data_IF_913240527917
#
_entry.id   IF_913240527917
#
_cell.length_a   1.000
_cell.length_b   1.000
_cell.length_c   1.000
_cell.angle_alpha   90.00
_cell.angle_beta   90.00
_cell.angle_gamma   90.00
#
_symmetry.space_group_name_H-M   'P 1'
#
loop_
_entity.id
_entity.type
_entity.pdbx_description
1 polymer ?
#
# COMPACT_ATOMS: atom_id res chain seq x y z
N UNK A 1 48.17 53.54 -61.59
CA UNK A 1 49.54 53.01 -61.07
C UNK A 1 49.64 51.99 -60.00
N UNK A 2 50.16 50.63 -60.21
CA UNK A 2 50.42 49.31 -59.46
C UNK A 2 48.58 48.32 -59.23
N UNK A 3 48.52 47.15 -59.90
CA UNK A 3 49.03 45.78 -59.91
C UNK A 3 48.55 45.03 -58.55
N UNK A 4 47.80 44.13 -58.39
CA UNK A 4 47.95 43.20 -57.97
C UNK A 4 46.70 42.04 -57.70
N UNK A 5 46.79 40.88 -58.46
CA UNK A 5 47.39 39.89 -58.34
C UNK A 5 46.92 39.16 -57.15
N UNK A 6 46.16 37.91 -57.00
CA UNK A 6 45.82 36.67 -56.57
C UNK A 6 44.98 36.93 -55.33
N UNK A 7 43.79 36.02 -55.43
CA UNK A 7 44.06 34.34 -55.40
C UNK A 7 42.72 33.59 -55.62
N UNK A 8 43.01 32.50 -55.84
CA UNK A 8 41.67 31.69 -56.23
C UNK A 8 41.68 30.75 -54.86
N UNK A 9 40.77 31.03 -54.06
CA UNK A 9 40.89 30.28 -52.41
C UNK A 9 39.62 29.25 -53.43
N UNK A 10 40.16 27.99 -53.28
CA UNK A 10 39.38 26.61 -53.56
C UNK A 10 38.59 26.46 -52.32
N UNK A 11 37.36 26.67 -52.29
CA UNK A 11 36.41 26.09 -50.77
C UNK A 11 36.09 24.89 -50.85
N UNK A 12 36.84 23.70 -49.83
CA UNK A 12 36.72 22.79 -49.52
C UNK A 12 35.90 22.62 -48.51
N UNK A 13 34.34 21.61 -48.78
CA UNK A 13 33.40 21.77 -48.43
C UNK A 13 33.54 20.56 -46.85
N UNK A 14 33.88 21.77 -45.88
CA UNK A 14 34.24 20.57 -44.45
C UNK A 14 32.69 19.91 -44.14
N UNK A 15 32.35 18.61 -44.73
CA UNK A 15 31.50 18.08 -44.20
C UNK A 15 31.21 17.72 -42.56
N UNK A 16 30.67 19.13 -42.01
CA UNK A 16 30.50 18.31 -40.47
C UNK A 16 30.18 17.38 -40.32
N UNK A 17 30.24 16.15 -39.80
CA UNK A 17 29.81 14.97 -39.26
C UNK A 17 29.34 15.85 -37.64
N UNK A 18 27.61 15.84 -38.10
CA UNK A 18 26.81 15.97 -36.91
C UNK A 18 26.48 14.33 -36.15
N UNK A 19 27.19 14.41 -35.03
CA UNK A 19 27.14 13.23 -33.96
C UNK A 19 25.26 13.04 -34.01
N UNK A 20 24.67 12.16 -34.17
CA UNK A 20 23.71 11.67 -34.20
C UNK A 20 23.34 11.18 -32.43
N UNK A 21 22.99 11.81 -31.39
CA UNK A 21 23.26 11.22 -29.87
C UNK A 21 21.74 9.93 -29.96
N UNK A 22 22.32 8.80 -29.81
CA UNK A 22 21.82 7.56 -30.10
C UNK A 22 21.02 7.36 -28.96
N UNK A 23 19.81 8.02 -28.29
CA UNK A 23 19.13 7.77 -27.00
C UNK A 23 18.46 6.61 -27.13
N UNK A 24 18.36 5.48 -26.65
CA UNK A 24 17.47 4.24 -26.95
C UNK A 24 16.56 4.37 -25.66
N UNK A 25 15.35 4.04 -26.14
CA UNK A 25 14.47 4.30 -25.24
C UNK A 25 13.40 3.30 -25.84
N UNK A 26 13.33 1.66 -24.81
CA UNK A 26 12.64 0.69 -24.55
C UNK A 26 11.61 0.78 -23.03
N UNK A 27 10.44 -0.31 -23.15
CA UNK A 27 9.70 -0.16 -21.96
C UNK A 27 10.09 -1.73 -21.24
N UNK A 28 9.89 -1.93 -20.30
CA UNK A 28 10.99 -3.12 -19.43
C UNK A 28 9.77 -2.75 -18.33
N UNK A 29 9.72 -4.15 -17.77
CA UNK A 29 8.57 -4.73 -16.10
C UNK A 29 9.61 -4.71 -15.03
N UNK A 30 10.02 -3.81 -14.53
CA UNK A 30 10.49 -3.96 -12.73
C UNK A 30 9.90 -3.82 -11.70
N UNK A 31 9.84 -4.80 -11.33
CA UNK A 31 9.48 -5.54 -9.61
C UNK A 31 7.64 -5.37 -10.32
N UNK A 32 7.35 -5.67 -10.75
CA UNK A 32 5.88 -5.87 -11.67
C UNK A 32 5.37 -4.26 -12.29
N UNK A 33 5.98 -2.89 -12.28
CA UNK A 33 5.41 -2.32 -12.88
C UNK A 33 6.38 -1.76 -14.37
N UNK A 34 5.40 -1.38 -15.12
CA UNK A 34 6.03 -0.89 -16.55
C UNK A 34 6.85 0.46 -16.64
N UNK A 35 8.19 0.73 -16.53
CA UNK A 35 8.95 1.57 -16.79
C UNK A 35 9.81 1.80 -17.95
N UNK A 36 9.42 2.63 -18.07
CA UNK A 36 10.78 3.49 -19.43
C UNK A 36 11.91 3.58 -18.99
N UNK A 37 13.09 3.05 -19.98
CA UNK A 37 14.64 2.87 -19.89
C UNK A 37 14.68 3.58 -20.80
N UNK A 38 15.68 4.76 -20.38
CA UNK A 38 16.46 5.38 -21.53
C UNK A 38 17.77 5.05 -21.22
N UNK A 39 18.64 5.08 -22.47
CA UNK A 39 19.72 4.87 -22.52
C UNK A 39 20.41 5.63 -23.13
N UNK A 40 21.00 6.71 -22.65
CA UNK A 40 22.36 7.58 -22.94
C UNK A 40 23.71 6.92 -22.88
N UNK A 41 24.51 6.56 -24.03
CA UNK A 41 25.96 6.42 -24.02
C UNK A 41 25.72 4.95 -22.93
N UNK A 42 26.42 5.33 -21.86
CA UNK A 42 26.47 4.41 -20.61
C UNK A 42 25.75 4.83 -19.41
N UNK A 43 25.49 5.60 -19.40
CA UNK A 43 23.95 6.31 -18.63
C UNK A 43 22.32 5.27 -18.83
N UNK A 44 21.99 4.90 -17.26
CA UNK A 44 20.48 4.74 -17.89
C UNK A 44 19.59 5.20 -16.67
N UNK A 45 18.46 5.76 -17.63
CA UNK A 45 17.73 6.74 -16.67
C UNK A 45 16.28 5.69 -16.84
N UNK A 46 15.95 5.69 -15.50
CA UNK A 46 14.61 5.20 -15.56
C UNK A 46 13.06 5.65 -15.24
N UNK A 47 12.29 5.96 -15.99
CA UNK A 47 11.54 6.80 -15.66
C UNK A 47 10.08 6.11 -15.46
N UNK A 48 9.28 6.34 -14.33
CA UNK A 48 8.08 5.76 -13.84
C UNK A 48 6.82 6.41 -13.85
N UNK A 49 5.94 6.18 -14.20
CA UNK A 49 4.79 6.69 -14.43
C UNK A 49 4.16 6.24 -12.72
N UNK A 50 3.69 7.26 -12.03
CA UNK A 50 3.35 7.61 -10.76
C UNK A 50 1.77 7.07 -11.08
N UNK A 51 1.38 6.28 -10.22
CA UNK A 51 0.03 6.53 -9.85
C UNK A 51 -1.13 7.57 -9.50
N UNK A 52 -1.87 7.90 -10.22
CA UNK A 52 -2.68 9.08 -9.92
C UNK A 52 -2.90 9.01 -8.45
N UNK A 53 -2.23 10.35 -7.41
CA UNK A 53 -2.59 10.26 -6.13
C UNK A 53 -4.31 11.08 -6.30
N UNK A 54 -4.87 10.54 -5.85
CA UNK A 54 -6.15 11.17 -5.19
C UNK A 54 -5.57 12.22 -4.12
N UNK A 55 -6.08 13.48 -4.53
CA UNK A 55 -6.16 14.33 -3.64
C UNK A 55 -7.29 14.35 -2.85
N UNK A 56 -7.89 13.76 -1.80
CA UNK A 56 -9.28 13.93 -1.26
C UNK A 56 -9.15 15.54 -0.26
N UNK A 57 -10.10 16.24 -0.50
CA UNK A 57 -10.66 17.25 0.10
C UNK A 57 -10.26 16.90 1.69
N UNK A 58 -9.60 18.05 2.44
CA UNK A 58 -9.26 17.41 3.64
C UNK A 58 -11.05 17.81 3.98
N UNK A 59 -10.98 17.29 5.43
CA UNK A 59 -12.44 17.22 6.04
C UNK A 59 -12.24 18.55 6.46
N UNK A 60 -12.81 19.47 6.18
CA UNK A 60 -12.29 20.96 7.33
C UNK A 60 -13.45 20.61 8.61
N UNK A 61 -12.59 20.01 9.81
CA UNK A 61 -12.86 20.49 10.89
C UNK A 61 -12.75 21.78 11.57
N UNK A 62 -13.46 22.02 12.21
CA UNK A 62 -12.88 23.13 12.82
C UNK A 62 -11.53 23.31 13.41
N UNK A 63 -10.78 24.43 13.72
CA UNK A 63 -9.40 24.55 14.05
C UNK A 63 -9.86 23.84 15.46
N UNK A 64 -9.58 22.89 15.88
CA UNK A 64 -10.20 22.10 17.25
C UNK A 64 -9.15 20.65 17.57
N UNK A 65 -9.85 20.04 18.68
CA UNK A 65 -9.60 18.70 19.20
C UNK A 65 -9.92 17.76 18.16
N UNK A 66 -10.43 17.47 17.04
CA UNK A 66 -11.31 16.90 16.45
C UNK A 66 -10.35 16.95 14.99
N UNK A 67 -9.57 17.75 14.96
CA UNK A 67 -8.99 18.13 13.72
C UNK A 67 -7.24 17.60 13.78
N UNK A 68 -7.19 17.69 15.48
CA UNK A 68 -5.96 16.83 16.01
C UNK A 68 -6.10 15.71 15.73
N UNK A 69 -7.39 15.10 16.18
CA UNK A 69 -7.77 13.74 16.29
C UNK A 69 -7.43 12.79 14.77
N UNK A 70 -8.14 13.72 13.66
CA UNK A 70 -8.21 13.13 12.02
C UNK A 70 -6.50 13.25 12.27
N UNK A 71 -5.66 14.35 11.72
CA UNK A 71 -4.56 14.35 11.73
C UNK A 71 -3.54 12.64 12.28
N UNK A 72 -3.89 12.98 13.14
CA UNK A 72 -3.35 11.66 14.30
C UNK A 72 -3.72 10.00 13.61
N UNK A 73 -5.34 10.74 13.52
CA UNK A 73 -5.54 9.03 13.04
C UNK A 73 -5.31 8.48 11.57
N UNK A 74 -5.25 10.21 10.84
CA UNK A 74 -4.86 9.82 9.26
C UNK A 74 -3.28 9.07 9.40
N UNK A 75 -2.29 9.56 9.66
CA UNK A 75 -0.95 9.37 9.78
C UNK A 75 -0.82 7.75 10.51
N UNK A 76 -1.63 7.33 11.34
CA UNK A 76 -1.81 5.91 12.07
C UNK A 76 -2.20 5.10 10.94
N UNK A 77 -3.26 5.22 10.74
CA UNK A 77 -3.87 4.74 9.49
C UNK A 77 -3.39 4.27 8.23
N UNK A 78 -2.83 5.51 7.65
CA UNK A 78 -1.35 5.09 6.52
C UNK A 78 -0.40 4.02 6.89
N UNK A 79 0.02 4.10 8.06
CA UNK A 79 0.83 3.22 8.71
C UNK A 79 0.37 1.76 8.87
N UNK A 80 -0.59 1.57 9.26
CA UNK A 80 -1.75 0.21 9.80
C UNK A 80 -2.28 -0.10 8.55
N UNK A 81 -2.71 0.59 7.20
CA UNK A 81 -3.28 0.14 6.25
C UNK A 81 -2.34 -0.81 5.78
N UNK A 82 -1.38 -0.74 4.96
CA UNK A 82 -0.45 -2.14 3.89
C UNK A 82 -1.32 -3.58 4.91
N UNK A 83 -1.19 -3.71 6.51
CA UNK A 83 -1.67 -4.76 7.05
C UNK A 83 -2.95 -4.97 7.15
N UNK A 84 -3.72 -3.99 7.14
CA UNK A 84 -5.01 -4.35 7.11
C UNK A 84 -5.71 -5.15 5.85
N UNK A 85 -5.05 -4.96 4.55
CA UNK A 85 -5.19 -4.97 3.62
C UNK A 85 -4.64 -6.36 3.50
N UNK A 86 -3.15 -6.60 3.61
CA UNK A 86 -2.79 -7.74 3.65
C UNK A 86 -3.67 -9.10 4.66
N UNK A 87 -4.51 -8.53 5.75
CA UNK A 87 -5.11 -9.35 6.55
C UNK A 87 -6.35 -9.71 5.90
N UNK A 88 -6.70 -8.92 5.16
CA UNK A 88 -8.41 -8.68 4.38
C UNK A 88 -8.11 -9.70 3.16
N UNK A 89 -7.08 -9.80 1.85
CA UNK A 89 -6.41 -11.05 1.31
C UNK A 89 -6.50 -12.02 1.73
N UNK A 90 -5.83 -12.00 2.79
CA UNK A 90 -5.34 -13.65 3.44
C UNK A 90 -6.62 -14.04 3.77
N UNK A 91 -7.76 -13.38 4.74
CA UNK A 91 -9.09 -13.91 5.05
C UNK A 91 -9.81 -14.93 4.03
N UNK A 92 -9.81 -13.50 2.45
CA UNK A 92 -10.55 -14.29 1.61
C UNK A 92 -10.09 -15.68 1.14
N UNK A 93 -8.57 -15.17 1.06
CA UNK A 93 -7.53 -16.60 0.67
C UNK A 93 -7.99 -18.07 1.35
N UNK A 94 -7.84 -17.93 2.86
CA UNK A 94 -8.20 -19.09 3.86
C UNK A 94 -9.17 -19.83 3.76
N UNK A 95 -10.71 -18.80 3.47
CA UNK A 95 -11.74 -19.23 3.17
C UNK A 95 -12.20 -19.31 2.00
N UNK A 96 -11.42 -19.01 0.80
CA UNK A 96 -11.65 -19.74 -0.50
C UNK A 96 -10.79 -21.18 -0.58
N UNK A 97 -9.60 -21.59 -0.15
CA UNK A 97 -8.93 -22.25 0.24
C UNK A 97 -9.09 -23.34 1.31
N UNK A 98 -9.98 -23.48 2.09
CA UNK A 98 -10.75 -24.24 2.82
C UNK A 98 -12.01 -24.44 2.84
N UNK A 99 -12.62 -24.19 1.99
CA UNK A 99 -14.08 -24.41 1.20
C UNK A 99 -14.47 -26.37 1.29
N UNK A 100 -13.80 -26.53 0.40
CA UNK A 100 -13.93 -28.07 0.18
C UNK A 100 -13.31 -29.39 1.85
N UNK A 101 -12.51 -28.02 2.34
CA UNK A 101 -11.58 -29.12 3.34
C UNK A 101 -12.06 -29.42 4.29
N UNK A 102 -11.85 -30.99 5.25
CA UNK A 102 -12.56 -31.23 6.29
C UNK A 102 -12.13 -30.54 7.60
N UNK A 103 -13.19 -30.29 8.78
CA UNK A 103 -12.68 -29.68 10.05
C UNK A 103 -10.76 -29.75 10.37
N UNK A 104 -10.39 -30.82 10.14
CA UNK A 104 -8.93 -31.00 10.54
C UNK A 104 -8.35 -30.55 9.81
N UNK A 105 -8.46 -31.06 8.60
CA UNK A 105 -7.43 -30.28 7.94
C UNK A 105 -7.38 -28.67 7.54
N UNK A 106 -8.30 -27.92 7.48
CA UNK A 106 -9.12 -26.66 7.83
C UNK A 106 -8.08 -26.26 8.69
N UNK A 107 -8.36 -26.89 9.98
CA UNK A 107 -7.57 -26.29 11.22
C UNK A 107 -5.70 -26.71 11.05
N UNK A 108 -4.87 -27.40 10.39
CA UNK A 108 -4.21 -27.51 10.07
C UNK A 108 -4.07 -26.37 9.21
N UNK A 109 -4.49 -26.12 7.92
CA UNK A 109 -3.83 -24.87 7.23
C UNK A 109 -4.50 -23.96 8.16
N UNK A 110 -4.77 -23.51 8.99
CA UNK A 110 -5.07 -22.07 9.60
C UNK A 110 -3.38 -21.99 10.42
N UNK A 111 -3.25 -22.77 11.27
CA UNK A 111 -2.58 -23.32 11.86
C UNK A 111 -1.00 -23.06 11.62
N UNK A 112 -1.28 -23.15 10.36
CA UNK A 112 0.40 -23.18 9.77
C UNK A 112 0.58 -21.83 8.68
N UNK A 113 -0.27 -21.09 8.79
CA UNK A 113 -0.60 -19.80 8.47
C UNK A 113 -0.40 -18.85 9.73
N UNK A 114 -0.69 -19.14 10.78
CA UNK A 114 -0.89 -18.37 11.87
C UNK A 114 0.76 -18.53 12.13
N UNK A 115 1.41 -19.49 12.20
CA UNK A 115 2.85 -19.65 12.62
C UNK A 115 3.64 -18.82 11.72
N UNK A 116 3.34 -18.64 10.67
CA UNK A 116 4.05 -17.98 9.27
C UNK A 116 3.55 -16.33 9.91
N UNK A 117 2.12 -15.71 10.10
CA UNK A 117 1.95 -14.92 10.63
C UNK A 117 2.94 -14.16 11.55
N UNK A 118 2.56 -15.04 12.52
CA UNK A 118 3.83 -14.52 14.01
C UNK A 118 5.06 -14.24 13.54
N UNK A 119 5.55 -14.88 12.53
CA UNK A 119 7.12 -14.67 12.53
C UNK A 119 7.29 -13.82 11.57
N UNK A 120 6.54 -12.98 10.53
CA UNK A 120 6.39 -11.96 9.75
C UNK A 120 5.78 -10.81 10.57
N UNK A 121 4.83 -10.72 11.09
CA UNK A 121 4.01 -9.19 11.92
C UNK A 121 4.43 -9.23 13.24
N UNK A 122 4.55 -10.56 13.70
CA UNK A 122 4.47 -10.39 14.98
C UNK A 122 4.89 -9.25 16.32
N UNK A 123 6.37 -9.22 15.67
CA UNK A 123 7.33 -8.35 16.21
C UNK A 123 6.44 -7.02 15.80
N UNK A 124 6.04 -6.35 14.93
CA UNK A 124 5.66 -5.46 14.14
C UNK A 124 4.31 -4.77 15.04
N UNK A 125 2.90 -5.84 15.35
CA UNK A 125 1.97 -5.97 15.95
C UNK A 125 1.95 -5.79 17.56
N UNK A 126 3.14 -6.04 17.92
CA UNK A 126 3.36 -5.64 19.10
C UNK A 126 3.84 -4.31 19.43
N UNK A 127 4.44 -4.10 18.46
CA UNK A 127 4.74 -2.18 18.93
C UNK A 127 3.86 -1.00 17.86
N UNK A 128 2.78 -1.91 17.70
CA UNK A 128 1.39 -0.92 17.24
C UNK A 128 1.01 -0.60 19.26
N UNK A 129 0.73 1.07 18.46
CA UNK A 129 -0.11 1.38 19.88
C UNK A 129 -1.56 1.15 19.75
N UNK A 130 -1.91 1.48 21.05
CA UNK A 130 -3.57 1.06 20.98
C UNK A 130 -4.30 1.54 19.84
N UNK A 131 -3.95 2.90 19.54
CA UNK A 131 -4.60 3.52 18.63
C UNK A 131 -4.14 2.77 17.18
N UNK A 132 -3.04 2.42 17.15
CA UNK A 132 -2.82 1.71 15.80
C UNK A 132 -3.61 0.20 15.44
N UNK A 133 -3.40 -0.37 16.62
CA UNK A 133 -4.25 -1.56 16.60
C UNK A 133 -5.96 -1.21 16.86
N UNK A 134 -6.33 -0.11 17.21
CA UNK A 134 -7.77 0.22 16.91
C UNK A 134 -7.92 -0.04 15.50
N UNK A 135 -7.17 1.22 14.84
CA UNK A 135 -7.67 1.67 13.25
C UNK A 135 -7.37 0.22 12.27
N UNK A 136 -6.59 -0.48 12.22
CA UNK A 136 -6.10 -1.84 11.70
C UNK A 136 -7.34 -2.83 12.06
N UNK A 137 -7.78 -2.77 13.39
CA UNK A 137 -9.08 -3.29 13.51
C UNK A 137 -10.26 -3.17 12.78
N UNK A 138 -10.63 -1.46 12.75
CA UNK A 138 -11.96 -0.73 12.09
C UNK A 138 -11.63 -1.39 10.63
N UNK A 139 -10.39 -0.66 9.96
CA UNK A 139 -10.29 -1.18 8.49
C UNK A 139 -10.56 -2.27 8.23
N UNK A 140 -10.11 -3.30 8.55
CA UNK A 140 -10.39 -4.61 8.69
C UNK A 140 -11.92 -5.46 9.12
N UNK A 141 -12.57 -4.77 10.03
CA UNK A 141 -14.04 -5.01 10.31
C UNK A 141 -14.96 -4.30 9.36
N UNK A 142 -14.52 -3.13 8.72
CA UNK A 142 -15.13 -2.27 7.76
C UNK A 142 -15.21 -3.02 6.59
N UNK A 143 -14.13 -3.69 5.41
CA UNK A 143 -13.32 -4.47 4.55
C UNK A 143 -14.77 -5.84 4.21
N UNK A 144 -14.08 -6.31 5.92
CA UNK A 144 -15.01 -7.90 5.81
C UNK A 144 -16.56 -7.91 6.42
N UNK A 145 -16.74 -6.71 6.86
CA UNK A 145 -18.01 -6.26 7.67
C UNK A 145 -18.22 -7.32 8.55
N UNK A 146 -17.28 -7.62 9.23
CA UNK A 146 -17.80 -8.75 10.71
C UNK A 146 -16.70 -8.81 11.60
N UNK A 147 -17.16 -9.03 13.02
CA UNK A 147 -16.88 -8.46 14.14
C UNK A 147 -15.14 -8.96 14.17
N UNK A 148 -13.82 -8.46 14.33
CA UNK A 148 -12.54 -8.41 14.43
C UNK A 148 -12.40 -9.81 15.28
N UNK A 149 -12.87 -9.94 16.26
CA UNK A 149 -12.90 -11.33 17.36
C UNK A 149 -13.20 -12.43 16.74
N UNK A 150 -14.69 -11.95 15.85
CA UNK A 150 -15.14 -13.37 14.54
C UNK A 150 -13.63 -13.77 13.89
N UNK A 151 -13.15 -12.87 13.51
CA UNK A 151 -12.11 -13.27 12.30
C UNK A 151 -11.04 -14.06 13.13
N UNK A 152 -10.64 -13.35 14.33
CA UNK A 152 -9.78 -13.88 14.90
C UNK A 152 -10.02 -15.17 15.61
N UNK A 153 -11.35 -16.22 15.91
CA UNK A 153 -11.55 -17.12 16.49
C UNK A 153 -12.23 -17.93 15.19
N UNK A 154 -12.09 -17.73 13.86
CA UNK A 154 -12.59 -17.77 12.93
C UNK A 154 -10.90 -19.11 12.48
N UNK A 155 -10.28 -17.89 12.32
CA UNK A 155 -8.59 -18.67 12.27
C UNK A 155 -7.67 -18.71 12.95
N UNK A 156 -8.40 -19.66 14.23
CA UNK A 156 -8.23 -20.26 15.93
C UNK A 156 -6.41 -20.79 15.65
N UNK A 157 -5.63 -19.96 16.37
CA UNK A 157 -4.29 -20.20 16.62
C UNK A 157 -3.57 -19.01 17.49
N UNK A 158 -2.44 -19.13 18.05
CA UNK A 158 -1.83 -18.71 19.03
C UNK A 158 -1.77 -17.10 19.11
N UNK A 159 -1.73 -16.63 17.36
CA UNK A 159 -1.81 -15.18 17.39
C UNK A 159 -3.05 -14.34 17.69
N UNK A 160 -4.25 -15.15 17.26
CA UNK A 160 -5.50 -15.16 18.12
C UNK A 160 -5.58 -14.50 19.50
N UNK A 161 -4.89 -15.51 20.46
CA UNK A 161 -4.68 -15.16 21.79
C UNK A 161 -3.43 -13.78 22.34
N UNK A 162 -2.49 -13.69 21.51
CA UNK A 162 -1.85 -12.48 21.32
C UNK A 162 -2.61 -11.47 20.86
N UNK A 163 -3.49 -11.22 20.12
CA UNK A 163 -4.26 -10.39 19.79
C UNK A 163 -5.09 -9.78 21.20
N UNK A 164 -5.89 -10.81 21.60
CA UNK A 164 -7.06 -10.37 22.70
C UNK A 164 -6.26 -10.43 23.85
N UNK A 165 -5.04 -10.40 24.37
CA UNK A 165 -3.63 -10.11 25.17
C UNK A 165 -4.06 -8.23 25.02
N UNK A 166 -3.66 -7.94 23.67
CA UNK A 166 -3.07 -6.56 23.49
C UNK A 166 -4.34 -6.16 23.45
N UNK A 167 -5.65 -6.26 22.89
CA UNK A 167 -6.82 -5.62 22.86
C UNK A 167 -7.96 -5.62 24.10
N UNK A 168 -7.36 -6.67 24.92
CA UNK A 168 -8.13 -6.78 26.50
C UNK A 168 -8.20 -5.80 26.99
N UNK A 169 -7.25 -4.75 27.06
CA UNK A 169 -6.68 -3.44 27.84
C UNK A 169 -7.56 -2.23 27.14
N UNK A 170 -8.35 -2.64 26.00
CA UNK A 170 -9.67 -1.54 25.08
C UNK A 170 -10.41 -1.79 25.91
N UNK A 171 -10.94 -0.65 26.34
CA UNK A 171 -12.23 -1.10 26.96
C UNK A 171 -13.55 -1.59 26.04
N UNK A 172 -13.45 -3.14 26.40
CA UNK A 172 -14.48 -4.47 25.55
C UNK A 172 -15.64 -3.65 24.77
N UNK A 173 -16.19 -2.52 25.46
CA UNK A 173 -17.44 -2.11 24.27
C UNK A 173 -17.02 -1.63 22.77
N UNK A 174 -15.68 -1.45 22.45
CA UNK A 174 -15.11 -0.71 21.41
C UNK A 174 -15.01 -2.07 20.55
N UNK A 175 -14.70 -3.37 20.67
CA UNK A 175 -13.87 -4.74 20.13
C UNK A 175 -15.34 -5.37 19.98
N UNK A 176 -16.15 -5.52 20.73
CA UNK A 176 -17.43 -6.25 20.91
C UNK A 176 -18.28 -6.19 19.34
N UNK A 177 -18.27 -4.34 19.22
CA UNK A 177 -19.49 -3.76 18.25
C UNK A 177 -18.24 -4.08 16.98
N UNK A 178 -18.77 -4.64 15.98
CA UNK A 178 -17.91 -4.11 14.73
C UNK A 178 -18.49 -2.61 14.23
N UNK A 179 -17.43 -2.44 13.14
CA UNK A 179 -17.48 -1.24 12.71
C UNK A 179 -18.41 -0.72 12.41
N UNK A 180 -19.32 0.36 12.97
CA UNK A 180 -20.49 1.10 12.08
C UNK A 180 -20.62 2.75 11.80
N UNK A 181 -20.79 2.70 10.55
CA UNK A 181 -20.49 4.20 10.11
C UNK A 181 -21.50 5.14 10.80
N UNK A 182 -21.35 6.65 11.02
CA UNK A 182 -21.61 7.19 11.98
C UNK A 182 -21.51 7.70 13.23
N UNK A 183 -21.05 6.80 13.82
CA UNK A 183 -20.53 6.53 15.65
C UNK A 183 -19.46 7.32 15.96
N UNK A 184 -18.44 7.10 14.74
CA UNK A 184 -17.21 8.43 15.02
C UNK A 184 -17.45 8.85 13.50
N UNK A 185 -17.74 10.00 13.36
CA UNK A 185 -17.36 11.01 12.27
C UNK A 185 -16.14 11.23 12.25
N UNK A 186 -14.85 10.99 13.18
CA UNK A 186 -13.33 11.53 12.61
C UNK A 186 -13.01 9.96 12.24
N UNK A 187 -13.06 8.73 13.06
CA UNK A 187 -12.88 7.85 12.30
C UNK A 187 -13.38 7.34 10.96
N UNK A 188 -14.65 7.56 10.65
CA UNK A 188 -14.93 7.47 9.19
C UNK A 188 -14.25 8.73 7.99
N UNK A 189 -14.16 9.76 8.53
CA UNK A 189 -13.48 10.50 7.16
C UNK A 189 -12.02 9.78 7.17
N UNK A 190 -11.38 9.46 7.76
CA UNK A 190 -10.33 8.89 7.75
C UNK A 190 -10.57 7.31 7.31
N UNK A 191 -10.95 6.18 7.61
CA UNK A 191 -11.41 5.15 7.05
C UNK A 191 -12.13 5.30 5.15
N UNK A 192 -12.61 6.53 5.49
CA UNK A 192 -13.48 6.76 3.90
C UNK A 192 -11.90 7.57 2.71
N UNK A 193 -10.71 7.71 3.51
CA UNK A 193 -9.80 7.86 2.54
C UNK A 193 -9.12 7.19 2.37
N UNK A 194 -9.53 6.15 2.98
CA UNK A 194 -8.35 5.02 3.17
C UNK A 194 -9.39 3.23 2.27
N UNK A 195 -9.72 3.57 0.94
CA UNK A 195 -10.86 2.96 0.34
C UNK A 195 -9.32 1.43 -0.47
N UNK A 196 -9.33 0.76 0.38
CA UNK A 196 -8.52 -0.89 0.15
C UNK A 196 -9.11 -1.59 -1.06
N UNK A 197 -10.50 -1.49 -1.82
CA UNK A 197 -10.68 -1.78 -3.15
C UNK A 197 -10.17 -1.00 -4.48
N UNK A 198 -9.08 0.37 -4.05
CA UNK A 198 -8.67 0.95 -5.29
C UNK A 198 -7.11 0.45 -4.96
N UNK A 199 -7.09 -0.30 -4.23
CA UNK A 199 -5.38 -0.44 -4.42
C UNK A 199 -5.22 -2.03 -4.28
N UNK A 200 -6.24 -3.01 -4.19
CA UNK A 200 -6.43 -4.46 -4.41
C UNK A 200 -6.74 -4.45 -5.84
N UNK A 201 -5.38 -5.01 -6.66
CA UNK A 201 -6.19 -5.03 -8.41
C UNK A 201 -6.80 -6.66 -7.95
N UNK A 202 -8.49 -6.18 -9.02
CA UNK A 202 -9.34 -8.08 -8.50
C UNK A 202 -8.62 -8.47 -9.11
N UNK A 203 -8.70 -10.27 -8.63
CA UNK A 203 -8.63 -11.42 -9.21
C UNK A 203 -9.36 -11.64 -10.13
N UNK A 204 -9.54 -11.73 -11.33
CA UNK A 204 -10.12 -11.65 -12.13
C UNK A 204 -9.09 -13.29 -12.74
#
# INVERSE_FOLDING_TARGET
MHLLLGHFLAFLPLTVFCQTDTTREYHTVIAGREVLVQIEGNDTTLIAELDPAGILPLQLFEPDEEQQRYLKYRRYAFKVYPYAAHAVRLYNQVIYATKDMSPKERRAFVDRIDETLEQQFGHTLKNFSRTQGLLLTKMIERELNIPFLQIVKELRGGFAAFYWNQFGKINGYHLKEKYTKGEDPVLDAVLDEFDMKKDLPDHE
#
